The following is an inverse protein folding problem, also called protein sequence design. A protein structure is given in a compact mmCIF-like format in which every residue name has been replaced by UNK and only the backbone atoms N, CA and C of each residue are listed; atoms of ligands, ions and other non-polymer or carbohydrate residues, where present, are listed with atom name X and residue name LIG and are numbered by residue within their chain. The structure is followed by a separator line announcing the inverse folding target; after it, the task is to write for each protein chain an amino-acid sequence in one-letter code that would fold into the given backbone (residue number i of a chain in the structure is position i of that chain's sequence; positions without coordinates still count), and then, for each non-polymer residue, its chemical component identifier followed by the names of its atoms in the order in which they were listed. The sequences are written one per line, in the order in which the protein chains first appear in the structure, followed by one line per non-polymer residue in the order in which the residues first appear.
data_IF_070078920743
#
_entry.id   IF_070078920743
#
_cell.length_a   1.000
_cell.length_b   1.000
_cell.length_c   1.000
_cell.angle_alpha   90.00
_cell.angle_beta   90.00
_cell.angle_gamma   90.00
#
_symmetry.space_group_name_H-M   'P 1'
#
loop_
_entity.id
_entity.type
_entity.pdbx_description
1 polymer ?
#
# COMPACT_ATOMS: atom_id res chain seq x y z
N UNK A 1 -1.44 -1.87 7.08
CA UNK A 1 -1.80 -1.95 6.08
C UNK A 1 -3.78 -1.59 6.75
N UNK A 2 -4.09 -2.17 7.79
CA UNK A 2 -5.62 -1.99 8.57
C UNK A 2 -5.40 -0.27 8.24
N UNK A 3 -4.60 1.13 8.33
CA UNK A 3 -4.91 2.02 8.58
C UNK A 3 -4.74 3.00 7.19
N UNK A 4 -3.99 1.73 6.57
CA UNK A 4 -4.29 2.79 5.22
C UNK A 4 -4.85 2.63 4.23
N UNK A 5 -5.62 1.23 4.45
CA UNK A 5 -6.64 0.40 3.60
C UNK A 5 -8.13 0.20 4.32
N UNK A 6 -9.29 0.30 3.93
CA UNK A 6 -10.24 0.11 4.57
C UNK A 6 -10.55 -1.69 4.35
N UNK A 7 -10.83 -2.04 5.94
CA UNK A 7 -10.85 -3.02 6.31
C UNK A 7 -11.99 -4.44 5.13
N UNK A 8 -11.81 -5.21 5.15
CA UNK A 8 -11.91 -5.93 4.06
C UNK A 8 -12.01 -5.87 2.52
N UNK A 9 -11.55 -4.83 2.28
CA UNK A 9 -11.12 -4.49 0.60
C UNK A 9 -9.55 -5.26 -0.02
N UNK A 10 -9.59 -5.04 -1.28
CA UNK A 10 -8.81 -5.80 -2.15
C UNK A 10 -7.54 -4.86 -1.95
N UNK A 11 -8.09 -3.49 -1.49
CA UNK A 11 -6.88 -2.52 -1.29
C UNK A 11 -5.78 -2.80 0.00
N UNK A 12 -6.26 -3.80 0.70
CA UNK A 12 -5.23 -3.79 1.50
C UNK A 12 -4.69 -4.92 1.19
N UNK A 13 -4.66 -6.05 0.58
CA UNK A 13 -3.45 -6.27 -0.64
C UNK A 13 -2.88 -5.50 -1.36
N UNK A 14 -2.90 -4.30 -1.91
CA UNK A 14 -2.33 -3.42 -2.66
C UNK A 14 -1.91 -2.66 -1.59
N UNK A 15 -2.08 -2.36 -0.33
CA UNK A 15 -1.16 -1.64 0.26
C UNK A 15 -0.14 -2.43 0.68
N UNK A 16 -0.48 -3.79 1.09
CA UNK A 16 0.87 -4.52 1.51
C UNK A 16 2.20 -5.14 0.61
N UNK A 17 1.65 -5.41 -0.59
CA UNK A 17 2.01 -5.51 -2.23
C UNK A 17 3.30 -3.89 -2.20
N UNK A 18 2.35 -3.04 -1.95
CA UNK A 18 3.37 -1.76 -1.91
C UNK A 18 4.58 -1.55 -1.13
N UNK A 19 4.35 -1.97 0.20
CA UNK A 19 5.37 -2.21 1.27
C UNK A 19 6.71 -2.94 0.67
N UNK A 20 6.37 -4.46 0.41
CA UNK A 20 7.16 -5.08 -0.37
C UNK A 20 7.59 -4.62 -1.11
N UNK A 21 7.35 -4.05 -2.25
CA UNK A 21 7.78 -3.73 -3.53
C UNK A 21 8.71 -2.00 -2.72
N UNK A 22 8.48 -1.60 -1.74
CA UNK A 22 9.73 -1.24 -1.14
C UNK A 22 10.72 -1.39 -1.01
N UNK A 23 10.70 -2.53 0.07
CA UNK A 23 11.73 -3.19 0.64
C UNK A 23 12.39 -3.97 -0.69
N UNK A 24 12.44 -4.02 -1.83
CA UNK A 24 12.26 -4.87 -3.01
C UNK A 24 12.84 -3.58 -3.43
N UNK A 25 12.99 -2.17 -3.30
CA UNK A 25 13.77 -1.24 -4.36
C UNK A 25 14.78 -0.76 -3.48
N UNK A 26 15.97 -0.57 -4.85
CA UNK A 26 16.60 0.48 -4.18
C UNK A 26 17.25 1.71 -3.49
N UNK A 27 15.85 2.02 -4.03
CA UNK A 27 15.63 3.72 -3.23
C UNK A 27 14.70 3.81 -1.72
N UNK A 28 14.56 2.86 -1.25
CA UNK A 28 13.84 2.54 0.16
C UNK A 28 14.59 1.43 0.75
N UNK A 29 14.06 1.94 2.51
CA UNK A 29 14.63 0.64 2.93
C UNK A 29 14.71 -0.71 2.59
N UNK A 30 15.70 -1.41 3.27
CA UNK A 30 15.47 -3.05 2.50
C UNK A 30 14.71 -3.93 3.73
N UNK A 31 14.05 -3.79 4.52
CA UNK A 31 12.89 -4.05 5.64
C UNK A 31 11.57 -3.45 6.06
N UNK A 32 10.75 -4.08 6.48
CA UNK A 32 9.48 -3.78 6.41
C UNK A 32 9.60 -2.49 7.81
N UNK A 33 10.43 -2.75 8.32
CA UNK A 33 10.43 -1.80 9.73
C UNK A 33 10.33 -0.45 9.24
N UNK A 34 11.94 -0.73 8.56
CA UNK A 34 12.52 0.97 7.98
C UNK A 34 11.78 1.54 7.53
N UNK A 35 10.94 0.87 6.22
CA UNK A 35 9.78 1.21 5.54
C UNK A 35 8.81 2.12 5.95
N UNK A 36 8.36 1.09 7.10
CA UNK A 36 6.77 1.47 8.04
C UNK A 36 7.36 2.71 8.57
N UNK A 37 8.62 3.07 9.37
CA UNK A 37 8.96 4.06 10.15
C UNK A 37 9.94 5.22 9.88
N UNK A 38 9.76 5.16 8.74
CA UNK A 38 10.44 6.10 7.47
C UNK A 38 9.94 7.57 7.87
N UNK A 39 10.67 8.58 8.50
CA UNK A 39 9.57 10.10 8.31
C UNK A 39 9.27 10.39 7.16
N UNK A 40 7.62 10.77 7.59
CA UNK A 40 6.55 11.36 6.52
C UNK A 40 5.86 10.11 6.15
N UNK A 41 5.63 8.93 6.20
CA UNK A 41 5.41 7.87 5.78
C UNK A 41 4.49 7.02 6.39
N UNK A 42 3.74 6.42 6.51
CA UNK A 42 2.22 5.71 6.69
C UNK A 42 2.18 6.23 8.47
N UNK A 43 2.24 7.79 8.70
CA UNK A 43 2.10 8.62 9.83
C UNK A 43 0.71 7.93 10.53
N UNK A 44 -0.41 7.70 10.10
CA UNK A 44 -1.70 7.53 10.64
C UNK A 44 -1.31 6.04 11.47
N UNK A 45 -0.09 5.00 11.00
CA UNK A 45 0.10 4.05 11.82
C UNK A 45 0.75 3.78 13.12
N UNK A 46 1.75 5.33 12.61
CA UNK A 46 2.58 5.72 13.55
C UNK A 46 2.26 6.15 14.98
N UNK A 47 0.78 6.89 14.84
CA UNK A 47 0.42 7.87 15.41
C UNK A 47 -1.06 6.85 16.22
N UNK A 48 -1.41 5.69 15.34
CA UNK A 48 -2.45 4.84 16.53
C UNK A 48 -1.78 3.71 16.56
N UNK A 49 -1.03 3.31 16.20
CA UNK A 49 -0.61 1.75 16.23
C UNK A 49 -1.65 0.59 16.52
N UNK A 50 -2.46 0.47 16.30
CA UNK A 50 -3.91 -0.23 15.89
C UNK A 50 -2.92 -2.13 16.36
N UNK A 51 -3.85 -2.78 17.26
CA UNK A 51 -3.58 -4.19 16.53
C UNK A 51 -3.62 -4.17 15.66
N UNK A 52 -3.15 -5.23 14.85
CA UNK A 52 -3.42 -6.62 14.02
C UNK A 52 -4.65 -6.74 14.38
N UNK A 53 -5.79 -6.99 13.41
CA UNK A 53 -7.14 -7.65 13.33
C UNK A 53 -6.60 -9.00 12.90
N UNK A 54 -6.87 -10.15 13.21
CA UNK A 54 -6.58 -11.74 12.78
C UNK A 54 -7.13 -11.87 11.57
N UNK A 55 -8.38 -11.54 11.30
CA UNK A 55 -8.74 -11.55 9.68
C UNK A 55 -8.10 -10.75 8.76
N UNK A 56 -7.80 -9.58 8.78
CA UNK A 56 -6.55 -8.90 7.78
C UNK A 56 -5.10 -9.92 8.16
N UNK A 57 -5.01 -10.37 9.37
CA UNK A 57 -3.33 -11.13 9.25
C UNK A 57 -3.86 -12.08 8.13
N UNK A 58 -4.92 -13.03 8.73
CA UNK A 58 -5.15 -14.16 7.43
C UNK A 58 -4.95 -13.83 5.91
N UNK A 59 -6.22 -12.87 5.53
CA UNK A 59 -5.79 -12.38 4.09
C UNK A 59 -4.81 -12.25 3.87
N UNK A 60 -4.13 -11.05 4.67
CA UNK A 60 -2.26 -11.26 3.94
C UNK A 60 -1.51 -12.05 4.33
N UNK A 61 -1.50 -13.22 4.37
CA UNK A 61 -0.98 -14.46 4.26
C UNK A 61 -1.29 -15.21 3.30
N UNK A 62 -2.37 -15.28 2.68
CA UNK A 62 -3.11 -15.90 1.34
C UNK A 62 -2.01 -15.28 0.54
N UNK A 63 -1.26 -16.07 -0.23
CA UNK A 63 -0.28 -15.81 -1.46
C UNK A 63 -1.39 -15.58 -2.68
N UNK A 64 -2.38 -15.89 -3.13
CA UNK A 64 -3.21 -15.90 -3.63
C UNK A 64 -3.80 -14.35 -4.28
N UNK A 65 -4.25 -13.85 -2.93
CA UNK A 65 -4.50 -12.60 -2.75
C UNK A 65 -3.27 -11.50 -2.96
N UNK A 66 -2.03 -11.81 -2.75
CA UNK A 66 -0.88 -10.72 -2.82
C UNK A 66 -0.29 -11.00 -4.52
N UNK A 67 -0.62 -12.11 -5.05
CA UNK A 67 -0.25 -12.22 -6.39
C UNK A 67 -1.39 -11.46 -7.35
N UNK A 68 -2.84 -11.59 -6.85
CA UNK A 68 -3.48 -10.55 -7.72
C UNK A 68 -3.38 -9.45 -7.38
N UNK A 69 -3.12 -8.91 -6.18
CA UNK A 69 -2.16 -7.52 -5.68
C UNK A 69 -1.45 -6.88 -6.90
N UNK A 70 -0.17 -8.16 -7.00
CA UNK A 70 0.99 -8.00 -7.76
C UNK A 70 0.46 -7.88 -9.47
N UNK A 71 -0.60 -8.28 -10.09
CA UNK A 71 -0.80 -8.28 -11.24
C UNK A 71 -1.25 -7.02 -10.96
N UNK A 72 -2.45 -6.10 -10.41
CA UNK A 72 -2.55 -5.18 -10.42
C UNK A 72 -1.58 -3.87 -10.31
N UNK A 73 -0.90 -4.16 -9.18
CA UNK A 73 -0.49 -2.71 -9.32
C UNK A 73 1.36 -2.99 -9.70
N UNK A 74 1.95 -4.26 -9.97
CA UNK A 74 2.77 -4.42 -10.24
C UNK A 74 3.97 -4.00 -9.15
N UNK A 75 4.86 -3.39 -9.73
CA UNK A 75 6.13 -3.05 -8.89
C UNK A 75 6.44 -1.39 -7.90
N UNK A 76 5.49 -0.90 -8.32
CA UNK A 76 4.46 0.16 -7.66
C UNK A 76 4.88 0.34 -6.60
N UNK A 77 5.38 0.91 -5.98
CA UNK A 77 6.27 1.71 -4.22
C UNK A 77 4.83 2.43 -3.53
N UNK A 78 3.96 3.54 -4.62
CA UNK A 78 3.76 4.41 -3.60
C UNK A 78 2.05 4.65 -4.12
N UNK A 79 0.96 5.08 -3.15
CA UNK A 79 -0.30 5.22 -3.39
C UNK A 79 -0.82 6.55 -2.84
N UNK A 80 -1.76 7.13 -3.53
CA UNK A 80 -2.90 8.27 -2.78
C UNK A 80 -4.24 8.04 -2.41
N UNK A 81 -4.60 8.72 -1.57
CA UNK A 81 -6.02 8.39 -1.27
C UNK A 81 -6.66 9.11 -2.11
N UNK A 82 -8.10 8.86 -2.18
CA UNK A 82 -9.30 9.80 -3.04
C UNK A 82 -9.16 11.02 -2.59
N UNK A 83 -8.87 10.97 -1.24
CA UNK A 83 -9.04 12.93 -0.65
C UNK A 83 -8.32 13.56 -0.76
N UNK A 84 -7.01 13.18 -1.54
CA UNK A 84 -5.38 13.73 -2.14
C UNK A 84 -6.16 14.48 -3.48
N UNK A 85 -7.17 14.28 -3.83
CA UNK A 85 -8.02 14.55 -5.14
C UNK A 85 -8.60 16.26 -5.39
N UNK A 86 -8.11 16.90 -6.09
CA UNK A 86 -7.35 16.72 -7.75
C UNK A 86 -5.74 16.75 -6.96
N UNK A 87 -4.99 15.69 -7.20
CA UNK A 87 -3.94 15.48 -7.80
C UNK A 87 -3.17 15.41 -9.39
N UNK A 88 -2.26 15.59 -9.76
CA UNK A 88 -2.14 14.87 -10.96
C UNK A 88 -1.46 13.89 -11.33
N UNK A 89 -3.26 13.03 -11.68
CA UNK A 89 -2.91 11.35 -12.06
C UNK A 89 -1.93 11.49 -13.35
N UNK A 90 -0.86 10.66 -13.89
CA UNK A 90 -0.17 10.57 -14.47
C UNK A 90 -0.58 9.38 -15.37
N UNK A 91 -1.03 9.12 -16.13
CA UNK A 91 -2.00 8.34 -17.15
C UNK A 91 -2.71 7.62 -16.49
N UNK A 92 -3.16 6.29 -16.35
CA UNK A 92 -4.69 5.55 -15.36
C UNK A 92 -3.61 5.14 -14.30
N UNK A 93 -3.38 5.74 -13.49
CA UNK A 93 -2.72 4.94 -11.99
C UNK A 93 -3.82 3.89 -11.66
N UNK A 94 -3.51 2.62 -11.72
CA UNK A 94 -4.36 1.66 -10.96
C UNK A 94 -4.92 1.52 -9.81
N UNK A 95 -5.98 1.17 -9.46
CA UNK A 95 -6.55 1.05 -8.38
C UNK A 95 -7.12 -0.56 -7.83
N UNK A 96 -6.72 -1.14 -6.65
CA UNK A 96 -7.22 -2.68 -6.38
C UNK A 96 -8.65 -2.55 -6.00
N UNK A 97 -9.06 -1.40 -5.74
CA UNK A 97 -10.78 -1.22 -5.09
C UNK A 97 -10.86 0.13 -5.33
N UNK A 98 -12.32 -0.07 -5.54
CA UNK A 98 -13.34 1.46 -6.13
C UNK A 98 -13.29 2.49 -5.75
N UNK A 99 -13.28 2.02 -4.21
CA UNK A 99 -12.71 3.10 -2.80
C UNK A 99 -11.50 3.45 -2.53
N UNK A 100 -10.64 2.58 -3.28
CA UNK A 100 -9.23 2.15 -2.59
C UNK A 100 -8.21 3.49 -2.74
N UNK A 101 -6.94 3.13 -2.79
CA UNK A 101 -5.95 4.22 -3.20
C UNK A 101 -5.37 3.97 -4.80
N UNK A 102 -4.87 5.17 -5.10
CA UNK A 102 -4.17 4.97 -6.59
C UNK A 102 -2.77 4.73 -6.41
N UNK A 103 -2.19 3.93 -7.04
CA UNK A 103 -1.13 3.63 -7.38
C UNK A 103 0.11 4.24 -8.10
N UNK A 104 0.81 4.54 -7.93
CA UNK A 104 2.10 4.78 -8.87
C UNK A 104 3.40 4.45 -8.35
N UNK A 105 3.92 4.74 -9.25
CA UNK A 105 5.91 4.75 -9.17
C UNK A 105 6.57 6.00 -8.19
N UNK A 106 7.22 5.54 -7.44
CA UNK A 106 8.27 7.20 -6.15
C UNK A 106 8.43 8.58 -7.67
N UNK A 107 8.56 7.79 -9.00
CA UNK A 107 9.14 9.28 -9.80
C UNK A 107 8.07 10.06 -10.56
N UNK A 108 6.70 8.92 -10.14
CA UNK A 108 5.75 9.89 -11.14
C UNK A 108 4.85 11.04 -9.77
N UNK A 109 5.54 11.01 -8.30
CA UNK A 109 5.14 12.07 -8.09
C UNK A 109 5.39 13.43 -7.66
#
# INVERSE_FOLDING_TARGET
VQVEAATGTKDEYCVAVSILNRVNSPVFPNNVADVVYAPGQYEGFLYRRPAAKSSVVARLKNTDNLLEAYSIIGDRTSFKGQRMLPYRVVGEDPMCDRKGNFYHYHWQT
#
